data_IF_402276266080
#
_entry.id   IF_402276266080
#
_cell.length_a   1.000
_cell.length_b   1.000
_cell.length_c   1.000
_cell.angle_alpha   90.00
_cell.angle_beta   90.00
_cell.angle_gamma   90.00
#
_symmetry.space_group_name_H-M   'P 1'
#
loop_
_entity.id
_entity.type
_entity.pdbx_description
1 polymer ?
#
# COMPACT_ATOMS: atom_id res chain seq x y z
N UNK A 1 -21.18 8.88 -7.45
CA UNK A 1 -21.05 7.68 -7.08
C UNK A 1 -21.54 7.65 -5.34
N UNK A 2 -21.76 5.95 -5.19
CA UNK A 2 -22.29 5.63 -3.83
C UNK A 2 -21.72 4.66 -3.73
N UNK A 3 -20.82 4.11 -2.37
CA UNK A 3 -20.75 3.27 -1.65
C UNK A 3 -20.80 3.04 -0.05
N UNK A 4 -21.66 1.75 0.19
CA UNK A 4 -21.72 1.20 1.42
C UNK A 4 -20.22 0.42 2.04
N UNK A 5 -19.99 0.40 3.59
CA UNK A 5 -19.29 -0.16 4.26
C UNK A 5 -19.59 -1.51 4.23
N UNK A 6 -18.90 -2.68 4.32
CA UNK A 6 -19.32 -4.04 4.05
C UNK A 6 -20.15 -4.65 5.24
N UNK A 7 -20.16 -3.47 6.20
CA UNK A 7 -20.66 -3.72 7.45
C UNK A 7 -22.14 -2.98 8.46
N UNK A 8 -22.40 -2.62 6.95
CA UNK A 8 -23.53 -1.23 6.44
C UNK A 8 -23.25 -0.24 7.44
N UNK A 9 -22.20 -0.17 8.75
CA UNK A 9 -21.62 1.17 9.38
C UNK A 9 -21.52 2.45 9.05
N UNK A 10 -21.42 2.67 8.01
CA UNK A 10 -21.55 3.86 6.92
C UNK A 10 -21.98 3.83 5.54
N UNK A 11 -22.39 4.88 5.00
CA UNK A 11 -22.46 5.39 3.51
C UNK A 11 -21.59 6.74 2.91
N UNK A 12 -21.02 6.41 1.81
CA UNK A 12 -20.04 7.41 1.27
C UNK A 12 -20.47 7.68 -0.34
N UNK A 13 -20.35 8.35 -0.72
CA UNK A 13 -20.50 9.81 -1.86
C UNK A 13 -19.16 9.92 -2.24
N UNK A 14 -18.90 9.76 -3.49
CA UNK A 14 -17.45 9.73 -4.01
C UNK A 14 -17.76 10.99 -5.39
N UNK A 15 -16.64 11.34 -6.00
CA UNK A 15 -16.67 11.90 -7.37
C UNK A 15 -16.53 10.67 -8.29
N UNK A 16 -16.96 10.59 -9.22
CA UNK A 16 -16.93 10.05 -10.57
C UNK A 16 -15.55 9.75 -11.53
N UNK A 17 -15.00 10.93 -11.44
CA UNK A 17 -13.52 11.58 -11.51
C UNK A 17 -12.42 11.32 -10.56
N UNK A 18 -11.36 10.26 -10.78
CA UNK A 18 -10.32 9.76 -9.91
C UNK A 18 -9.36 11.44 -9.99
N UNK A 19 -9.22 11.65 -8.62
CA UNK A 19 -7.92 12.83 -8.85
C UNK A 19 -6.73 11.91 -9.18
N UNK A 20 -6.11 10.95 -8.94
CA UNK A 20 -4.95 10.30 -9.07
C UNK A 20 -5.65 8.87 -9.49
N UNK A 21 -4.30 8.43 -10.25
CA UNK A 21 -4.23 7.05 -11.08
C UNK A 21 -2.80 6.71 -10.89
N UNK A 22 -2.78 5.22 -9.57
CA UNK A 22 -1.90 3.80 -9.91
C UNK A 22 -1.59 3.05 -11.29
N UNK A 23 -1.01 1.92 -10.94
CA UNK A 23 -0.93 0.94 -11.92
C UNK A 23 -2.59 0.22 -11.87
N UNK A 24 -3.01 -0.20 -10.38
CA UNK A 24 -3.45 -0.84 -10.51
C UNK A 24 -4.94 -0.53 -9.91
N UNK A 25 -4.89 1.14 -9.23
CA UNK A 25 -6.25 1.84 -8.79
C UNK A 25 -6.66 3.12 -8.95
N UNK A 26 -7.68 3.69 -8.61
CA UNK A 26 -8.06 5.18 -9.04
C UNK A 26 -8.38 5.43 -7.56
N UNK A 27 -8.35 6.75 -7.00
CA UNK A 27 -8.28 7.14 -6.00
C UNK A 27 -9.61 8.48 -6.41
N UNK A 28 -10.24 8.49 -5.59
CA UNK A 28 -11.30 9.28 -5.64
C UNK A 28 -11.54 10.30 -4.60
N UNK A 29 -11.86 11.74 -4.58
CA UNK A 29 -11.93 12.52 -3.67
C UNK A 29 -13.81 11.72 -2.94
N UNK A 30 -14.03 11.83 -1.92
CA UNK A 30 -15.63 11.06 -1.02
C UNK A 30 -15.32 12.00 0.43
N UNK A 31 -16.74 11.38 0.77
CA UNK A 31 -17.25 12.41 1.93
C UNK A 31 -18.23 10.93 2.25
N UNK A 32 -17.71 11.02 3.80
CA UNK A 32 -18.77 10.41 4.53
C UNK A 32 -20.52 11.00 4.52
N UNK A 33 -21.54 10.04 4.37
CA UNK A 33 -22.70 10.61 4.34
C UNK A 33 -23.61 9.73 5.36
N UNK A 34 -22.95 8.70 5.82
CA UNK A 34 -23.54 8.28 7.37
C UNK A 34 -22.66 7.55 8.03
N UNK A 35 -23.13 7.07 9.27
CA UNK A 35 -22.69 6.79 10.25
C UNK A 35 -21.13 7.79 11.02
N UNK A 36 -20.55 7.42 12.12
CA UNK A 36 -19.63 7.69 13.51
C UNK A 36 -18.62 8.91 12.50
N UNK A 37 -18.55 8.70 10.93
CA UNK A 37 -17.41 9.58 10.33
C UNK A 37 -18.88 10.92 9.01
N UNK A 38 -19.99 10.63 9.21
CA UNK A 38 -20.76 11.60 8.36
C UNK A 38 -20.25 13.03 8.67
N UNK A 39 -19.94 13.65 7.36
CA UNK A 39 -19.56 14.80 6.90
C UNK A 39 -17.77 14.70 6.84
N UNK A 40 -17.13 13.77 7.18
CA UNK A 40 -15.98 13.84 7.04
C UNK A 40 -15.34 13.41 5.49
N UNK A 41 -14.14 14.04 5.18
CA UNK A 41 -13.58 14.01 4.21
C UNK A 41 -12.82 12.45 4.14
N UNK A 42 -12.93 11.50 2.73
CA UNK A 42 -12.27 10.49 3.19
C UNK A 42 -12.24 10.08 0.98
N UNK A 43 -10.90 9.27 1.07
CA UNK A 43 -10.88 8.54 -0.42
C UNK A 43 -11.13 6.96 -0.42
N UNK A 44 -12.10 7.22 -1.66
CA UNK A 44 -12.52 5.76 -2.24
C UNK A 44 -11.76 5.25 -3.29
N UNK A 45 -10.91 4.03 -3.28
CA UNK A 45 -10.58 3.61 -4.48
C UNK A 45 -10.96 2.40 -5.19
N UNK A 46 -10.85 2.71 -5.98
CA UNK A 46 -11.58 1.24 -7.11
C UNK A 46 -10.10 0.59 -7.98
N UNK A 47 -10.23 -0.24 -7.98
CA UNK A 47 -9.70 -1.23 -9.08
C UNK A 47 -9.86 -1.09 -10.78
N UNK A 48 -8.78 -0.91 -11.24
CA UNK A 48 -8.74 -0.94 -13.15
C UNK A 48 -9.37 -2.08 -13.61
N UNK A 49 -9.60 -3.26 -12.92
CA UNK A 49 -9.71 -4.16 -13.54
C UNK A 49 -10.60 -4.83 -11.67
N UNK A 50 -11.58 -6.16 -12.07
CA UNK A 50 -12.10 -6.60 -11.11
C UNK A 50 -10.92 -7.61 -10.77
N UNK A 51 -10.54 -7.28 -9.31
CA UNK A 51 -9.64 -8.36 -8.65
C UNK A 51 -9.96 -7.86 -7.46
N UNK A 52 -10.82 -8.93 -6.74
CA UNK A 52 -11.32 -9.03 -5.53
C UNK A 52 -10.59 -9.30 -4.53
N UNK A 53 -10.08 -10.52 -4.61
CA UNK A 53 -8.93 -11.38 -3.73
C UNK A 53 -7.75 -10.21 -3.42
N UNK A 54 -7.58 -8.95 -4.05
CA UNK A 54 -6.28 -8.14 -4.19
C UNK A 54 -7.19 -6.97 -3.10
N UNK A 55 -8.39 -6.66 -2.54
CA UNK A 55 -8.53 -5.96 -1.22
C UNK A 55 -8.58 -6.77 -0.22
N UNK A 56 -8.83 -7.61 0.10
CA UNK A 56 -8.17 -8.57 1.37
C UNK A 56 -6.95 -8.64 1.81
N UNK A 57 -6.05 -9.05 0.66
CA UNK A 57 -4.65 -8.73 0.95
C UNK A 57 -4.13 -6.99 1.15
N UNK A 58 -4.81 -6.11 0.43
CA UNK A 58 -4.62 -4.60 0.85
C UNK A 58 -5.03 -4.66 2.71
N UNK A 59 -5.76 -5.11 2.72
CA UNK A 59 -6.28 -4.71 3.99
C UNK A 59 -5.50 -5.47 5.27
N UNK A 60 -5.17 -6.83 4.25
CA UNK A 60 -4.08 -7.83 5.62
C UNK A 60 -2.37 -6.76 5.34
N UNK A 61 -2.46 -6.41 4.58
CA UNK A 61 -0.75 -5.88 4.44
C UNK A 61 -0.75 -4.58 5.50
N UNK A 62 -1.74 -3.64 5.28
CA UNK A 62 -2.03 -2.45 5.96
C UNK A 62 -2.13 -3.10 7.93
N UNK A 63 -2.82 -3.98 8.05
CA UNK A 63 -3.16 -4.08 10.09
C UNK A 63 -1.58 -4.75 9.89
N UNK A 64 -1.49 -5.58 8.93
CA UNK A 64 0.58 -5.82 9.40
C UNK A 64 1.56 -4.90 9.51
N UNK A 65 0.98 -3.92 8.54
CA UNK A 65 2.23 -2.78 8.83
C UNK A 65 1.96 -2.04 9.88
N UNK A 66 1.18 -1.61 10.12
CA UNK A 66 0.39 -1.19 11.14
C UNK A 66 0.73 -1.65 12.78
N UNK A 67 0.82 -2.67 12.83
CA UNK A 67 1.39 -3.58 14.21
C UNK A 67 2.78 -3.42 14.28
N UNK A 68 3.78 -3.97 13.11
CA UNK A 68 4.91 -3.27 13.37
C UNK A 68 5.00 -2.04 13.51
N UNK A 69 4.58 -1.26 12.62
CA UNK A 69 4.73 0.39 13.08
C UNK A 69 4.95 0.75 14.38
N UNK A 70 3.49 0.19 15.32
CA UNK A 70 3.46 0.63 16.62
C UNK A 70 4.64 -0.28 17.75
N UNK A 71 4.81 -1.47 17.07
CA UNK A 71 6.37 -2.00 18.01
C UNK A 71 7.47 -1.51 17.82
N UNK A 72 7.40 -1.00 16.23
CA UNK A 72 8.95 0.46 15.81
C UNK A 72 8.94 1.67 16.79
N UNK A 73 7.90 2.23 16.91
CA UNK A 73 7.83 3.56 17.86
C UNK A 73 7.68 3.57 19.36
N UNK A 74 7.54 1.70 19.42
CA UNK A 74 6.89 1.91 21.18
C UNK A 74 8.91 1.52 21.30
N UNK A 75 9.34 0.85 20.46
CA UNK A 75 11.19 0.67 20.16
C UNK A 75 11.48 1.74 20.72
N UNK A 76 11.52 3.06 20.45
CA UNK A 76 11.85 4.89 20.38
C UNK A 76 13.10 4.23 18.98
N UNK A 77 12.80 3.20 18.63
CA UNK A 77 14.24 3.71 17.43
C UNK A 77 14.36 4.41 16.20
N UNK A 78 12.74 5.01 16.35
CA UNK A 78 12.40 6.14 15.31
C UNK A 78 12.86 7.52 15.81
N UNK A 79 12.87 8.70 15.15
CA UNK A 79 13.09 9.78 15.67
C UNK A 79 11.78 10.67 15.35
N UNK A 80 10.63 9.93 14.79
CA UNK A 80 9.63 10.42 14.60
C UNK A 80 8.36 8.96 14.30
N UNK A 81 7.39 9.31 14.86
CA UNK A 81 5.91 7.84 14.80
C UNK A 81 5.69 7.24 13.34
N UNK A 82 5.55 6.31 13.09
CA UNK A 82 5.16 6.01 11.73
C UNK A 82 3.70 5.32 12.15
N UNK A 83 2.90 5.53 11.21
CA UNK A 83 1.25 5.67 11.51
C UNK A 83 1.12 4.71 10.29
N UNK A 84 -0.38 4.02 9.94
CA UNK A 84 -0.71 3.36 9.00
C UNK A 84 -2.47 3.97 9.04
N UNK A 85 -2.46 3.89 7.78
CA UNK A 85 -4.32 3.70 7.98
C UNK A 85 -4.31 2.59 7.00
N UNK A 86 -5.72 1.72 7.65
CA UNK A 86 -6.29 0.70 7.75
C UNK A 86 -7.19 0.63 6.31
N UNK A 87 -7.85 0.65 5.25
CA UNK A 87 -8.96 0.63 4.74
C UNK A 87 -9.83 -0.14 4.91
N UNK A 88 -11.12 0.53 4.73
CA UNK A 88 -12.44 -0.71 4.82
C UNK A 88 -12.80 -0.92 3.63
N UNK A 89 -13.74 -2.37 3.39
CA UNK A 89 -13.54 -2.79 2.70
C UNK A 89 -15.52 -2.29 2.35
N UNK A 90 -15.92 -1.89 1.03
CA UNK A 90 -17.04 -1.62 0.75
C UNK A 90 -17.53 -1.98 -0.41
N UNK A 91 -18.86 -1.83 -0.78
CA UNK A 91 -19.76 -2.14 -2.45
C UNK A 91 -20.15 -1.06 -3.15
N UNK A 92 -19.60 -0.40 -4.47
CA UNK A 92 -20.75 0.15 -4.93
C UNK A 92 -22.36 -0.07 -4.86
N UNK A 93 -22.72 1.02 -4.39
CA UNK A 93 -24.32 1.41 -4.42
C UNK A 93 -24.72 1.79 -5.71
N UNK A 94 -24.23 3.04 -5.82
CA UNK A 94 -24.85 3.94 -7.26
C UNK A 94 -23.10 4.36 -8.13
N UNK A 95 -23.46 3.93 -9.34
CA UNK A 95 -22.04 4.04 -10.37
C UNK A 95 -23.12 5.33 -11.19
N UNK A 96 -22.13 5.75 -11.85
CA UNK A 96 -22.55 6.83 -12.94
C UNK A 96 -22.56 5.94 -14.20
N UNK A 97 -23.26 6.25 -15.43
CA UNK A 97 -23.36 5.52 -16.49
C UNK A 97 -22.00 5.77 -16.89
N UNK A 98 -21.74 6.97 -16.87
CA UNK A 98 -20.12 7.42 -17.43
C UNK A 98 -18.69 6.14 -16.59
N UNK A 99 -19.06 5.88 -15.73
CA UNK A 99 -17.91 5.06 -14.59
C UNK A 99 -18.21 3.65 -15.02
N UNK A 100 -19.26 3.52 -15.50
CA UNK A 100 -19.85 1.89 -16.14
C UNK A 100 -19.41 1.55 -16.76
N UNK A 101 -19.39 2.38 -18.29
CA UNK A 101 -18.96 2.28 -19.73
C UNK A 101 -17.34 2.92 -20.13
N UNK A 102 -16.79 3.44 -19.25
CA UNK A 102 -15.73 4.20 -19.44
C UNK A 102 -14.74 3.65 -18.62
N UNK A 103 -14.76 3.35 -17.55
CA UNK A 103 -14.13 3.15 -16.24
C UNK A 103 -14.07 1.23 -15.20
N UNK A 104 -15.04 0.93 -16.48
CA UNK A 104 -15.88 -0.79 -15.61
C UNK A 104 -15.70 -0.41 -14.26
N UNK A 105 -16.45 0.74 -13.75
CA UNK A 105 -17.06 0.78 -11.86
C UNK A 105 -18.33 0.77 -12.21
N UNK A 106 -18.76 -0.91 -11.84
CA UNK A 106 -20.05 -1.45 -11.41
C UNK A 106 -20.72 -1.01 -9.77
N UNK A 107 -22.40 -1.38 -9.86
CA UNK A 107 -22.68 -1.52 -8.93
C UNK A 107 -22.60 -3.07 -8.88
N UNK A 108 -22.04 -2.89 -7.09
CA UNK A 108 -21.78 -4.26 -6.25
C UNK A 108 -20.18 -4.36 -6.75
N UNK A 109 -19.46 -3.90 -7.47
CA UNK A 109 -17.72 -3.96 -6.79
C UNK A 109 -17.79 -3.55 -6.02
N UNK A 110 -16.49 -3.83 -5.03
CA UNK A 110 -15.53 -3.80 -4.40
C UNK A 110 -14.72 -2.39 -4.36
N UNK A 111 -14.82 -1.72 -3.41
CA UNK A 111 -13.96 -1.06 -3.40
C UNK A 111 -13.46 -0.70 -1.69
N UNK A 112 -12.14 0.24 -1.55
CA UNK A 112 -11.76 0.57 -0.21
C UNK A 112 -11.97 1.89 0.36
N UNK A 113 -12.21 2.12 1.40
CA UNK A 113 -12.55 3.27 1.78
C UNK A 113 -11.11 3.88 2.59
N UNK A 114 -11.25 5.22 3.16
CA UNK A 114 -9.79 5.41 4.01
C UNK A 114 -10.16 6.89 4.09
N UNK A 115 -9.73 7.22 5.66
CA UNK A 115 -9.95 8.78 5.75
C UNK A 115 -8.72 9.59 5.38
N UNK A 116 -9.44 10.71 4.31
CA UNK A 116 -7.96 11.23 4.00
C UNK A 116 -6.88 11.97 4.68
N UNK A 117 -5.94 12.03 3.88
CA UNK A 117 -4.67 12.52 5.09
C UNK A 117 -4.59 13.95 4.84
N UNK A 118 -5.12 15.54 5.00
CA UNK A 118 -4.26 16.53 4.62
C UNK A 118 -2.71 16.52 4.91
N UNK A 119 -2.44 17.26 4.04
CA UNK A 119 -1.38 17.80 3.58
C UNK A 119 -0.62 17.17 2.09
N UNK A 120 0.66 17.38 2.02
CA UNK A 120 1.59 16.93 0.83
C UNK A 120 1.58 15.55 0.61
N UNK A 121 1.33 14.50 0.06
CA UNK A 121 1.46 13.55 -0.29
C UNK A 121 2.24 12.75 -1.52
N UNK A 122 3.51 12.04 -0.48
CA UNK A 122 5.06 11.46 -1.10
C UNK A 122 4.88 10.35 -0.88
N UNK A 123 5.99 9.92 -1.93
CA UNK A 123 6.43 8.68 -2.11
C UNK A 123 8.10 8.39 -1.34
N UNK A 124 8.07 7.68 -0.09
CA UNK A 124 9.19 7.63 0.84
C UNK A 124 10.30 6.63 0.17
N UNK A 125 9.90 5.84 0.26
CA UNK A 125 10.03 4.74 -0.10
C UNK A 125 9.19 3.59 -1.48
N UNK A 126 10.16 3.45 -2.37
CA UNK A 126 9.26 2.42 -3.55
C UNK A 126 9.40 1.21 -3.41
N UNK A 127 8.28 0.31 -3.69
CA UNK A 127 8.34 -0.67 -4.24
C UNK A 127 10.01 -2.07 -4.33
N UNK A 128 10.07 -0.63 -5.57
CA UNK A 128 11.74 -1.49 -5.86
C UNK A 128 12.64 -1.34 -4.74
N UNK A 129 12.46 -0.98 -3.52
CA UNK A 129 13.45 -0.92 -2.70
C UNK A 129 14.33 0.97 -2.81
N UNK A 130 14.17 1.55 -4.05
CA UNK A 130 14.11 2.94 -4.34
C UNK A 130 14.08 4.22 -3.12
N UNK A 131 14.65 4.63 -2.60
CA UNK A 131 14.88 5.33 -1.31
C UNK A 131 15.09 7.09 -1.64
N UNK A 132 14.29 8.26 -1.81
CA UNK A 132 13.76 9.14 -1.70
C UNK A 132 14.52 9.31 -0.79
N UNK A 133 14.61 9.28 0.54
CA UNK A 133 15.54 10.03 1.81
C UNK A 133 15.64 8.61 2.50
N UNK A 134 17.29 8.54 3.44
CA UNK A 134 17.44 8.15 4.55
C UNK A 134 16.57 8.30 5.80
N UNK A 135 16.02 7.95 6.67
CA UNK A 135 16.03 8.48 8.06
C UNK A 135 15.07 7.70 8.54
N UNK A 136 14.01 7.61 9.44
CA UNK A 136 12.99 7.04 10.20
C UNK A 136 12.22 6.32 9.64
N UNK A 137 12.06 6.06 8.03
CA UNK A 137 11.13 5.44 7.43
C UNK A 137 11.66 4.12 6.43
N UNK A 138 13.10 4.31 6.30
CA UNK A 138 14.30 3.41 5.57
C UNK A 138 14.80 2.46 7.14
N UNK A 139 14.85 3.59 8.23
CA UNK A 139 15.36 2.30 9.50
C UNK A 139 14.06 1.66 9.99
N UNK A 140 12.35 1.86 9.88
CA UNK A 140 11.32 1.51 9.72
C UNK A 140 11.00 -0.30 8.62
N UNK A 141 11.41 -0.13 7.76
CA UNK A 141 11.41 -0.76 6.64
C UNK A 141 12.83 -2.50 6.88
N UNK A 142 13.62 -1.69 7.47
CA UNK A 142 14.83 -2.40 8.20
C UNK A 142 14.17 -3.03 9.15
N UNK A 143 13.60 -2.38 10.41
CA UNK A 143 12.82 -2.83 11.64
C UNK A 143 12.02 -4.18 11.07
N UNK A 144 11.44 -3.90 10.01
CA UNK A 144 10.33 -4.80 9.84
C UNK A 144 10.95 -6.29 9.38
N UNK A 145 12.12 -6.29 8.72
CA UNK A 145 12.97 -7.64 8.51
C UNK A 145 13.22 -7.79 9.83
N UNK A 146 14.04 -7.39 10.19
CA UNK A 146 14.29 -7.63 11.74
C UNK A 146 13.29 -8.62 12.90
N UNK A 147 12.14 -7.40 12.86
CA UNK A 147 10.75 -7.92 13.92
C UNK A 147 10.04 -9.09 13.07
N UNK A 148 10.40 -9.39 11.96
CA UNK A 148 9.56 -10.41 11.05
C UNK A 148 10.55 -11.52 11.76
N UNK A 149 11.49 -11.52 11.77
CA UNK A 149 12.75 -12.80 12.33
C UNK A 149 13.28 -12.95 10.82
N UNK A 150 13.63 -12.21 9.45
CA UNK A 150 13.99 -11.70 8.44
C UNK A 150 13.43 -12.31 7.44
N UNK A 151 11.69 -12.66 7.71
CA UNK A 151 11.07 -13.02 6.77
C UNK A 151 10.23 -12.08 5.77
N UNK A 152 10.20 -10.92 6.27
CA UNK A 152 9.37 -9.87 5.51
C UNK A 152 9.69 -8.90 5.68
N UNK A 153 10.03 -7.42 4.60
CA UNK A 153 10.24 -5.95 4.66
C UNK A 153 8.82 -5.37 4.51
N UNK A 154 8.57 -4.56 4.79
CA UNK A 154 7.37 -3.27 4.59
C UNK A 154 7.90 -2.04 3.76
N UNK A 155 7.75 -2.11 2.46
CA UNK A 155 8.09 -0.63 1.21
C UNK A 155 6.70 0.03 0.76
N UNK A 156 7.15 0.31 -0.15
CA UNK A 156 6.16 1.14 -0.70
C UNK A 156 5.15 2.36 0.56
N UNK A 157 6.80 2.97 1.01
CA UNK A 157 5.84 3.99 2.09
C UNK A 157 5.51 4.81 1.55
N UNK A 158 4.18 5.02 1.27
CA UNK A 158 3.78 6.39 1.11
C UNK A 158 2.77 7.16 1.79
N UNK A 159 2.78 8.33 1.77
CA UNK A 159 1.63 9.05 2.48
C UNK A 159 2.24 10.91 2.77
N UNK A 160 1.60 11.07 4.11
CA UNK A 160 1.74 12.74 4.48
C UNK A 160 2.81 12.70 5.56
N UNK A 161 3.84 13.80 5.63
CA UNK A 161 4.49 13.73 6.64
C UNK A 161 4.00 14.30 7.20
N UNK A 162 4.01 14.61 8.55
CA UNK A 162 3.12 15.50 9.81
C UNK A 162 4.28 16.13 10.66
N UNK A 163 4.00 16.54 11.63
CA UNK A 163 4.62 17.48 12.94
C UNK A 163 5.44 16.09 13.87
N UNK A 164 4.05 15.23 14.10
CA UNK A 164 4.83 14.07 14.84
C UNK A 164 5.05 13.10 14.16
N UNK A 165 5.29 12.63 12.80
CA UNK A 165 5.46 12.08 11.81
C UNK A 165 5.22 11.78 10.61
N UNK A 166 4.45 10.27 10.72
CA UNK A 166 4.34 10.15 9.14
C UNK A 166 3.01 9.15 9.09
N UNK A 167 2.04 9.95 8.78
CA UNK A 167 0.82 8.70 8.03
C UNK A 167 0.77 8.35 7.00
N UNK A 168 0.80 7.23 6.81
CA UNK A 168 1.16 6.20 5.59
C UNK A 168 -0.18 5.46 5.06
N UNK A 169 -0.12 4.62 3.62
CA UNK A 169 -1.27 4.12 3.42
C UNK A 169 -0.59 3.49 2.03
N UNK A 170 -1.20 2.28 1.97
CA UNK A 170 -1.02 1.38 0.26
C UNK A 170 0.30 0.61 0.21
N UNK A 171 0.79 0.38 1.75
CA UNK A 171 1.76 -0.32 1.98
C UNK A 171 1.88 -1.75 1.10
N UNK A 172 3.11 -2.21 0.71
CA UNK A 172 3.65 -3.40 0.35
C UNK A 172 4.05 -4.16 1.07
N UNK A 173 4.48 -5.79 0.60
CA UNK A 173 5.51 -6.49 1.68
C UNK A 173 6.16 -7.26 0.64
N UNK A 174 7.67 -7.82 0.71
CA UNK A 174 8.15 -8.62 0.45
C UNK A 174 8.69 -9.55 1.17
N UNK A 175 8.34 -10.84 0.65
CA UNK A 175 8.46 -11.78 1.50
C UNK A 175 9.72 -13.13 0.92
N UNK A 176 10.03 -14.01 2.22
CA UNK A 176 10.80 -15.19 1.87
C UNK A 176 9.96 -16.23 1.73
N UNK A 177 8.87 -16.34 2.26
CA UNK A 177 8.28 -17.55 2.31
C UNK A 177 7.08 -18.30 0.79
N UNK A 178 7.30 -17.07 0.07
CA UNK A 178 6.03 -17.89 -0.87
C UNK A 178 6.96 -17.21 -2.57
N UNK A 179 8.13 -17.11 -2.98
CA UNK A 179 9.01 -16.95 -4.03
C UNK A 179 8.16 -15.83 -4.89
N UNK A 180 8.07 -14.75 -3.85
CA UNK A 180 7.01 -13.60 -4.58
C UNK A 180 5.51 -13.44 -4.37
N UNK A 181 4.56 -13.99 -3.82
CA UNK A 181 3.24 -14.08 -4.15
C UNK A 181 2.73 -14.18 -2.93
N UNK A 182 3.09 -14.40 -1.34
CA UNK A 182 2.40 -14.11 -0.23
C UNK A 182 1.69 -12.95 0.11
N UNK A 183 2.03 -12.02 -0.48
CA UNK A 183 1.30 -10.70 -0.12
C UNK A 183 1.06 -10.14 -1.63
N UNK A 184 0.42 -10.56 -2.16
CA UNK A 184 -0.67 -10.67 -3.51
C UNK A 184 0.59 -9.84 -4.48
N UNK A 185 0.34 -9.25 -5.89
CA UNK A 185 1.54 -9.19 -7.11
C UNK A 185 2.63 -8.29 -6.57
N UNK A 186 2.45 -7.44 -5.58
CA UNK A 186 3.62 -6.48 -5.38
C UNK A 186 4.42 -7.09 -4.62
N UNK A 187 4.42 -8.25 -4.11
CA UNK A 187 5.28 -9.16 -3.31
C UNK A 187 6.31 -9.76 -4.48
N UNK A 188 7.92 -8.81 -4.53
CA UNK A 188 8.95 -9.27 -4.89
C UNK A 188 9.77 -10.64 -4.61
N UNK A 189 9.26 -11.19 -3.61
CA UNK A 189 10.14 -11.78 -2.82
C UNK A 189 11.33 -11.49 -2.06
N UNK A 190 12.55 -12.54 -2.38
CA UNK A 190 13.50 -12.38 -1.97
C UNK A 190 14.79 -11.05 -2.58
N UNK A 191 13.60 -11.24 -3.68
CA UNK A 191 14.86 -10.13 -4.86
C UNK A 191 14.02 -8.61 -4.18
N UNK A 192 12.92 -8.82 -3.75
CA UNK A 192 12.32 -7.01 -3.48
C UNK A 192 13.35 -6.82 -1.87
N UNK A 193 13.41 -7.84 -0.94
CA UNK A 193 14.52 -7.78 0.60
C UNK A 193 15.72 -7.20 -0.23
N UNK A 194 16.49 -7.95 -0.85
CA UNK A 194 17.82 -7.45 -1.19
C UNK A 194 18.07 -6.63 -1.84
N UNK A 195 17.07 -5.86 -2.68
CA UNK A 195 17.33 -4.89 -3.44
C UNK A 195 16.99 -3.56 -2.27
N UNK A 196 16.19 -3.67 -1.81
CA UNK A 196 16.15 -2.66 -0.42
C UNK A 196 17.41 -2.56 0.12
N UNK A 197 18.41 -3.58 0.62
CA UNK A 197 19.04 -3.01 1.64
C UNK A 197 20.34 -3.06 0.46
N UNK A 198 20.57 -2.91 -1.07
CA UNK A 198 21.59 -2.80 -1.82
C UNK A 198 21.73 -1.15 -1.36
N UNK A 199 20.63 -0.27 -1.35
CA UNK A 199 20.39 1.09 -1.33
C UNK A 199 20.68 1.13 0.15
N UNK A 200 20.05 0.92 1.37
CA UNK A 200 19.87 1.23 2.35
C UNK A 200 21.13 1.31 2.74
N UNK A 201 21.51 2.63 3.36
CA UNK A 201 22.31 2.54 4.25
C UNK A 201 22.02 2.86 5.88
N UNK A 202 22.04 1.90 6.91
CA UNK A 202 22.12 1.74 8.45
C UNK A 202 22.32 3.22 9.22
N UNK A 203 21.36 4.02 9.67
CA UNK A 203 21.16 4.75 10.52
C UNK A 203 21.21 4.27 12.06
N UNK A 204 21.28 5.49 12.87
CA UNK A 204 21.67 4.92 14.87
C UNK A 204 20.16 3.95 14.75
N UNK A 205 18.94 4.06 14.26
CA UNK A 205 17.92 3.26 14.39
C UNK A 205 17.79 1.70 13.98
N UNK A 206 18.86 1.72 13.33
CA UNK A 206 18.99 0.28 12.78
C UNK A 206 20.44 -0.53 12.44
N UNK A 207 21.27 -0.02 13.29
CA UNK A 207 22.72 0.05 12.78
C UNK A 207 22.97 -1.66 12.98
N UNK A 208 22.68 -1.93 14.57
CA UNK A 208 22.60 -3.39 15.17
C UNK A 208 21.53 -4.35 14.61
N UNK A 209 21.10 -4.07 13.71
CA UNK A 209 19.71 -5.02 13.43
C UNK A 209 20.55 -5.40 12.18
N UNK A 210 19.98 -7.28 12.49
CA UNK A 210 20.37 -8.02 11.38
C UNK A 210 19.59 -7.93 9.74
N UNK A 211 20.87 -7.73 8.91
CA UNK A 211 20.64 -8.10 7.22
C UNK A 211 21.06 -8.68 6.46
N UNK A 212 20.60 -8.99 5.19
CA UNK A 212 21.44 -10.19 4.39
C UNK A 212 22.80 -9.97 4.42
N UNK A 213 23.43 -11.09 4.10
CA UNK A 213 24.93 -11.66 4.63
C UNK A 213 25.52 -10.46 3.34
N UNK A 214 24.58 -10.73 1.88
CA UNK A 214 25.01 -9.92 0.77
C UNK A 214 23.68 -10.20 0.24
N UNK A 215 23.75 -8.71 -0.29
CA UNK A 215 22.95 -8.66 -1.00
C UNK A 215 23.28 -8.43 -2.90
N UNK A 216 22.25 -9.44 -3.58
CA UNK A 216 22.34 -10.11 -5.11
C UNK A 216 21.75 -9.59 -5.56
N UNK A 217 20.88 -8.99 -5.54
CA UNK A 217 19.68 -8.49 -6.14
C UNK A 217 19.70 -6.73 -6.13
N UNK A 218 19.45 -6.12 -7.32
CA UNK A 218 19.16 -4.89 -7.28
C UNK A 218 17.90 -4.10 -7.52
N UNK A 219 17.64 -2.53 -7.47
CA UNK A 219 16.63 -2.17 -7.68
C UNK A 219 16.16 -2.50 -9.56
N UNK A 220 17.07 -2.56 -10.56
CA UNK A 220 16.34 -2.81 -11.96
C UNK A 220 16.27 -4.27 -11.71
N UNK A 221 16.61 -5.20 -11.16
CA UNK A 221 16.30 -7.06 -10.91
C UNK A 221 14.97 -6.88 -10.83
N UNK A 222 14.14 -6.09 -9.72
CA UNK A 222 13.03 -5.58 -9.34
C UNK A 222 12.26 -4.96 -10.37
N UNK A 223 12.56 -3.93 -11.19
CA UNK A 223 12.23 -3.71 -12.16
C UNK A 223 11.89 -4.12 -13.34
N UNK A 224 12.84 -5.06 -13.84
CA UNK A 224 12.88 -6.64 -14.54
C UNK A 224 11.56 -7.61 -14.22
N UNK A 225 11.05 -7.79 -13.15
CA UNK A 225 10.26 -8.84 -12.93
C UNK A 225 9.03 -8.07 -12.86
N UNK A 226 9.14 -6.80 -12.63
CA UNK A 226 7.92 -6.03 -12.75
C UNK A 226 7.47 -6.00 -14.10
N UNK A 227 8.00 -5.69 -14.94
CA UNK A 227 7.85 -5.73 -16.30
C UNK A 227 7.36 -6.96 -16.92
N UNK A 228 8.39 -8.19 -16.39
CA UNK A 228 7.66 -9.52 -16.94
C UNK A 228 6.51 -9.66 -16.51
N UNK A 229 6.00 -9.54 -15.15
CA UNK A 229 4.44 -9.90 -14.67
C UNK A 229 3.32 -9.02 -15.23
N UNK A 230 4.06 -7.82 -15.32
CA UNK A 230 3.05 -6.94 -16.85
C UNK A 230 2.88 -7.40 -17.73
N UNK A 231 3.84 -8.01 -18.48
CA UNK A 231 4.25 -8.79 -20.10
C UNK A 231 2.66 -9.91 -19.92
N UNK A 232 3.09 -10.36 -18.99
CA UNK A 232 2.30 -11.48 -18.47
C UNK A 232 0.67 -11.52 -18.13
N UNK A 233 0.68 -10.49 -17.48
CA UNK A 233 -0.92 -10.22 -17.52
C UNK A 233 -1.84 -9.71 -18.72
N UNK A 234 -0.96 -8.93 -19.55
CA UNK A 234 -1.16 -8.74 -21.06
C UNK A 234 -1.75 -10.42 -22.11
N UNK A 235 -1.11 -10.79 -21.86
CA UNK A 235 -1.10 -11.99 -22.68
C UNK A 235 -2.88 -12.95 -22.32
N UNK A 236 -2.77 -13.19 -21.16
CA UNK A 236 -3.93 -13.39 -20.55
C UNK A 236 -5.37 -12.64 -21.09
N UNK A 237 -5.04 -11.47 -21.27
CA UNK A 237 -6.55 -10.75 -21.52
C UNK A 237 -6.83 -10.78 -22.90
N UNK A 238 -5.64 -10.90 -24.00
CA UNK A 238 -5.71 -11.20 -25.42
C UNK A 238 -6.40 -12.58 -25.98
N UNK A 239 -6.54 -13.49 -25.29
CA UNK A 239 -6.85 -15.18 -25.30
C UNK A 239 -8.22 -15.23 -24.84
N UNK A 240 -9.05 -14.20 -24.43
CA UNK A 240 -10.88 -14.67 -23.62
C UNK A 240 -11.20 -13.92 -24.95
#
# INVERSE_FOLDING_TARGET
>A
MSCTLNNNSATVEFSPTSFASGEYRRAHHATYTSGPKSGRSCVVKTYKAQRYAAFADDIKIAKIAKSIATEFNNSRKGKRQVTFIIPQLGKINRASCFNALCCGDHVGDAVTVEDFIPGEYEKFVSNNGTLKFHGTLSSFTHYSYWCSKQRLIIVDLQGVRTTKGYTLTDPAIHSTETMGHGYGELDLGTVGIEAFFSTHKCEKACRDLPKPNKARYTFLDCEDIIKRKKRNQYVVIGES
#
